data_IF_403495683776
#
_entry.id   IF_403495683776
#
_cell.length_a   1.000
_cell.length_b   1.000
_cell.length_c   1.000
_cell.angle_alpha   90.00
_cell.angle_beta   90.00
_cell.angle_gamma   90.00
#
_symmetry.space_group_name_H-M   'P 1'
#
loop_
_entity.id
_entity.type
_entity.pdbx_description
1 polymer ?
#
# COMPACT_ATOMS: atom_id res chain seq x y z
N UNK A 1 9.88 -15.99 20.51
CA UNK A 1 9.42 -14.99 21.77
C UNK A 1 10.51 -14.22 21.37
N UNK A 2 10.34 -12.74 21.38
CA UNK A 2 11.28 -11.71 21.74
C UNK A 2 11.41 -10.94 22.36
N UNK A 3 12.59 -10.73 23.04
CA UNK A 3 13.00 -10.08 24.32
C UNK A 3 13.85 -8.64 23.64
N UNK A 4 12.56 -7.46 24.10
CA UNK A 4 12.97 -6.27 24.19
C UNK A 4 13.06 -5.73 24.91
N UNK A 5 14.11 -4.65 25.28
CA UNK A 5 14.99 -3.61 26.64
C UNK A 5 13.98 -2.59 26.17
N UNK A 6 13.31 -2.11 27.45
CA UNK A 6 12.48 -0.69 27.40
C UNK A 6 13.46 -0.16 28.05
N UNK A 7 12.73 1.07 27.94
CA UNK A 7 12.83 2.00 29.17
C UNK A 7 12.01 1.83 30.24
N UNK A 8 12.44 2.30 32.00
CA UNK A 8 11.67 1.50 32.64
C UNK A 8 10.44 2.84 32.85
N UNK A 9 10.63 3.48 32.01
CA UNK A 9 9.24 4.93 32.12
C UNK A 9 7.86 4.43 30.52
N UNK A 10 9.01 3.98 29.59
CA UNK A 10 8.14 3.72 28.46
C UNK A 10 7.14 2.47 28.92
N UNK A 11 7.96 1.27 29.69
CA UNK A 11 7.41 -0.47 30.16
C UNK A 11 6.15 -0.01 31.35
N UNK A 12 6.01 1.04 31.89
CA UNK A 12 5.16 1.73 33.06
C UNK A 12 3.81 2.37 31.90
N UNK A 13 4.09 3.40 31.05
CA UNK A 13 2.71 3.84 30.47
C UNK A 13 2.59 2.69 29.08
N UNK A 14 3.51 1.91 28.71
CA UNK A 14 2.69 0.51 27.86
C UNK A 14 1.93 -0.08 28.99
N UNK A 15 2.31 -0.14 30.47
CA UNK A 15 1.52 -1.12 31.29
C UNK A 15 0.06 -0.43 31.97
N UNK A 16 0.59 0.86 31.82
CA UNK A 16 -0.81 1.67 32.23
C UNK A 16 -1.99 1.43 31.15
N UNK A 17 -1.48 1.74 29.99
CA UNK A 17 -2.56 2.01 28.64
C UNK A 17 -3.49 0.63 28.30
N UNK A 18 -2.49 0.15 28.76
CA UNK A 18 -2.82 -2.24 28.59
C UNK A 18 -3.93 -2.00 29.20
N UNK A 19 -3.59 -1.36 30.94
CA UNK A 19 -4.71 -1.44 31.47
C UNK A 19 -6.46 -0.73 31.39
N UNK A 20 -5.97 0.55 30.98
CA UNK A 20 -6.90 0.93 30.44
C UNK A 20 -7.97 0.88 29.21
N UNK A 21 -6.72 -0.18 28.29
CA UNK A 21 -7.40 -0.51 26.74
C UNK A 21 -8.12 -2.08 27.26
N UNK A 22 -7.86 -2.87 28.88
CA UNK A 22 -8.56 -3.69 29.08
C UNK A 22 -7.79 -5.08 27.94
N UNK A 23 -6.53 -5.08 27.90
CA UNK A 23 -5.83 -5.42 26.88
C UNK A 23 -4.20 -5.97 28.14
N UNK A 24 -3.77 -7.16 27.36
CA UNK A 24 -2.34 -7.57 27.94
C UNK A 24 -1.61 -7.02 27.50
N UNK A 25 -0.24 -6.48 27.96
CA UNK A 25 1.24 -6.13 27.54
C UNK A 25 1.43 -6.77 26.41
N UNK A 26 1.40 -7.60 26.36
CA UNK A 26 1.84 -8.60 24.87
C UNK A 26 1.02 -8.10 23.85
N UNK A 27 -0.51 -8.09 23.83
CA UNK A 27 -1.56 -8.20 23.53
C UNK A 27 -1.41 -6.65 22.32
N UNK A 28 -0.76 -5.65 23.20
CA UNK A 28 -0.97 -3.94 22.91
C UNK A 28 0.12 -3.56 21.93
N UNK A 29 1.21 -4.70 22.72
CA UNK A 29 2.78 -4.54 22.04
C UNK A 29 2.09 -5.01 20.47
N UNK A 30 1.84 -6.59 20.08
CA UNK A 30 1.83 -7.01 19.11
C UNK A 30 0.87 -5.87 17.85
N UNK A 31 -0.10 -5.30 18.85
CA UNK A 31 -1.55 -4.50 17.50
C UNK A 31 -0.26 -3.79 17.38
N UNK A 32 0.20 -2.59 18.65
CA UNK A 32 1.28 -1.33 18.01
C UNK A 32 1.67 -2.11 16.50
N UNK A 33 2.59 -2.89 16.74
CA UNK A 33 4.04 -3.33 15.66
C UNK A 33 2.93 -3.45 14.51
N UNK A 34 2.02 -4.40 14.60
CA UNK A 34 0.81 -4.64 13.06
C UNK A 34 0.97 -3.36 12.34
N UNK A 35 0.41 -2.46 13.62
CA UNK A 35 -0.24 -0.80 13.04
C UNK A 35 0.70 -0.78 12.41
N UNK A 36 1.85 -0.60 13.38
CA UNK A 36 3.41 0.95 12.45
C UNK A 36 3.63 0.25 11.36
N UNK A 37 3.60 -1.00 10.99
CA UNK A 37 4.49 -2.01 9.44
C UNK A 37 3.04 -1.49 8.76
N UNK A 38 1.92 -1.61 8.87
CA UNK A 38 0.69 -1.39 7.81
C UNK A 38 1.48 0.04 7.30
N UNK A 39 1.28 1.11 8.48
CA UNK A 39 1.96 2.48 8.02
C UNK A 39 2.55 2.95 7.09
N UNK A 40 4.07 1.94 6.98
CA UNK A 40 4.88 1.46 6.30
C UNK A 40 4.77 0.81 5.14
N UNK A 41 3.69 -0.31 4.76
CA UNK A 41 3.11 -1.03 3.86
C UNK A 41 2.06 0.30 2.83
N UNK A 42 2.90 1.59 3.10
CA UNK A 42 1.76 2.39 1.34
C UNK A 42 2.47 1.66 0.29
N UNK A 43 2.25 1.22 -0.39
CA UNK A 43 2.57 0.30 -1.54
C UNK A 43 2.69 1.64 -2.61
N UNK A 44 3.17 1.69 -3.14
CA UNK A 44 3.59 2.99 -4.06
C UNK A 44 2.69 2.84 -5.30
N UNK A 45 2.34 4.23 -5.96
CA UNK A 45 1.25 4.10 -7.05
C UNK A 45 1.76 3.08 -8.39
N UNK A 46 3.10 2.96 -8.56
CA UNK A 46 3.92 2.17 -9.21
C UNK A 46 3.30 0.48 -9.13
N UNK A 47 3.60 0.16 -7.58
CA UNK A 47 3.81 -0.93 -7.10
C UNK A 47 2.09 -1.24 -7.30
N UNK A 48 0.94 -0.71 -6.45
CA UNK A 48 -0.39 -0.79 -6.96
C UNK A 48 -0.64 -1.31 -8.21
N UNK A 49 -0.05 -0.15 -9.31
CA UNK A 49 -0.62 -0.26 -10.74
C UNK A 49 -0.13 -1.48 -11.77
N UNK A 50 1.26 -2.08 -11.30
CA UNK A 50 2.39 -2.85 -12.21
C UNK A 50 1.51 -3.94 -12.52
N UNK A 51 0.70 -4.42 -12.15
CA UNK A 51 0.15 -5.81 -12.19
C UNK A 51 -0.98 -5.35 -13.23
N UNK A 52 -1.67 -4.18 -13.36
CA UNK A 52 -2.95 -3.92 -13.89
C UNK A 52 -2.10 -2.99 -15.30
N UNK A 53 -1.32 -2.43 -15.63
CA UNK A 53 -0.41 -1.86 -16.25
C UNK A 53 0.11 -2.92 -17.49
N UNK A 54 0.20 -2.78 -19.08
CA UNK A 54 0.30 -3.55 -19.59
C UNK A 54 0.40 -5.13 -19.80
N UNK A 55 -1.34 -5.61 -18.98
CA UNK A 55 -1.35 -6.73 -19.16
C UNK A 55 -2.30 -7.18 -20.81
N UNK A 56 -2.63 -5.97 -21.35
CA UNK A 56 -3.08 -6.03 -22.57
C UNK A 56 -2.03 -5.55 -23.62
N UNK A 57 -0.75 -6.31 -24.20
CA UNK A 57 0.07 -5.39 -25.08
C UNK A 57 -1.23 -5.00 -26.26
N UNK A 58 -1.44 -3.65 -27.15
CA UNK A 58 -1.83 -3.31 -27.86
C UNK A 58 -1.29 -3.48 -29.23
N UNK A 59 -0.26 -4.47 -29.21
CA UNK A 59 0.46 -4.94 -30.11
C UNK A 59 0.99 -3.34 -31.02
N UNK A 60 1.09 -2.12 -30.49
CA UNK A 60 1.34 -0.73 -31.06
C UNK A 60 2.24 -0.05 -30.06
N UNK A 61 3.78 0.11 -30.49
CA UNK A 61 4.64 0.82 -29.75
C UNK A 61 4.86 2.14 -29.57
N UNK A 62 3.67 2.90 -30.25
CA UNK A 62 3.32 4.41 -30.44
C UNK A 62 2.35 4.90 -30.13
N UNK A 63 1.54 3.97 -29.26
CA UNK A 63 0.01 4.85 -28.70
C UNK A 63 0.25 6.21 -28.10
N UNK A 64 1.54 6.22 -27.13
CA UNK A 64 1.59 7.32 -26.64
C UNK A 64 2.26 8.35 -27.37
N UNK A 65 2.67 8.06 -28.12
CA UNK A 65 3.45 9.27 -29.32
C UNK A 65 2.37 10.06 -30.55
N UNK A 66 1.54 8.77 -31.27
CA UNK A 66 0.67 9.18 -32.02
C UNK A 66 -0.63 9.45 -32.05
N UNK A 67 -0.75 9.52 -30.71
CA UNK A 67 -2.28 9.40 -29.97
C UNK A 67 -3.31 9.83 -30.84
N UNK A 68 -3.17 11.24 -31.06
CA UNK A 68 -4.43 11.94 -31.68
C UNK A 68 -4.72 11.32 -32.91
N UNK A 69 -3.41 10.86 -33.42
CA UNK A 69 -3.75 10.18 -35.05
C UNK A 69 -4.67 8.59 -35.09
N UNK A 70 -3.94 7.99 -33.98
CA UNK A 70 -4.69 6.84 -34.07
C UNK A 70 -6.25 7.15 -32.98
N UNK A 71 -6.56 7.99 -31.95
CA UNK A 71 -8.16 8.32 -32.13
C UNK A 71 -8.96 8.84 -32.96
N UNK A 72 -8.46 9.69 -33.55
CA UNK A 72 -8.91 10.26 -35.23
C UNK A 72 -9.11 9.03 -35.94
N UNK A 73 -8.32 7.75 -35.95
CA UNK A 73 -8.45 6.91 -37.10
C UNK A 73 -9.65 5.81 -36.66
N UNK A 74 -9.58 5.33 -35.19
CA UNK A 74 -10.45 4.68 -34.30
C UNK A 74 -12.21 5.44 -34.23
N UNK A 75 -12.29 6.47 -34.59
CA UNK A 75 -13.54 7.52 -34.42
C UNK A 75 -14.17 7.36 -35.83
N UNK A 76 -13.49 7.38 -36.49
CA UNK A 76 -13.54 7.13 -38.03
C UNK A 76 -14.43 5.39 -38.29
N UNK A 77 -13.02 5.00 -38.02
CA UNK A 77 -13.78 3.61 -38.43
C UNK A 77 -15.24 2.79 -37.53
N UNK A 78 -15.51 4.07 -36.55
CA UNK A 78 -16.31 3.52 -35.81
C UNK A 78 -17.81 4.11 -36.37
N UNK A 79 -17.75 5.17 -37.14
CA UNK A 79 -18.89 6.03 -37.83
C UNK A 79 -18.67 5.40 -39.37
N UNK A 80 -18.29 5.00 -40.08
CA UNK A 80 -18.28 3.75 -40.93
C UNK A 80 -19.11 2.41 -41.23
#
# INVERSE_FOLDING_TARGET
MITLRLDPDLEKEICTAAKNLGLTKSDLIRKSIIEYLGKLESPNAWELGKDYFGRYASGLKNLSVDRKTILKEKIRAKRT
#
